data_IF_390653416029
#
_entry.id   IF_390653416029
#
_cell.length_a   1.000
_cell.length_b   1.000
_cell.length_c   1.000
_cell.angle_alpha   90.00
_cell.angle_beta   90.00
_cell.angle_gamma   90.00
#
_symmetry.space_group_name_H-M   'P 1'
#
loop_
_entity.id
_entity.type
_entity.pdbx_description
1 polymer ?
#
# COMPACT_ATOMS: atom_id res chain seq x y z
N UNK A 1 -5.94 1.03 13.67
CA UNK A 1 -5.02 1.67 13.29
C UNK A 1 -3.07 1.50 13.19
N UNK A 2 -2.93 1.61 14.44
CA UNK A 2 -1.22 1.60 15.00
C UNK A 2 -0.84 -0.09 14.29
N UNK A 3 -1.83 -0.96 14.73
CA UNK A 3 -1.56 -2.14 14.16
C UNK A 3 -1.58 -2.45 12.74
N UNK A 4 -2.36 -1.94 11.95
CA UNK A 4 -2.36 -2.10 10.35
C UNK A 4 -1.57 -1.11 9.84
N UNK A 5 -0.88 -0.72 10.37
CA UNK A 5 0.14 0.89 10.14
C UNK A 5 1.80 -0.12 10.12
N UNK A 6 1.48 -0.67 11.05
CA UNK A 6 2.79 -1.80 11.54
C UNK A 6 2.73 -2.96 10.37
N UNK A 7 1.69 -3.83 10.42
CA UNK A 7 1.73 -4.72 9.18
C UNK A 7 1.99 -3.98 8.12
N UNK A 8 1.27 -2.90 7.40
CA UNK A 8 1.18 -2.40 6.26
C UNK A 8 2.66 -2.09 6.06
N UNK A 9 3.64 -1.17 6.77
CA UNK A 9 5.01 -1.20 6.89
C UNK A 9 5.81 -2.53 6.70
N UNK A 10 5.64 -2.84 7.23
CA UNK A 10 6.27 -4.39 7.30
C UNK A 10 6.17 -5.59 5.91
N UNK A 11 5.02 -4.88 5.73
CA UNK A 11 4.67 -5.75 4.38
C UNK A 11 5.76 -5.06 2.79
N UNK A 12 5.32 -3.69 3.29
CA UNK A 12 6.04 -3.02 1.89
C UNK A 12 7.38 -3.02 1.94
N UNK A 13 8.02 -3.28 3.15
CA UNK A 13 9.82 -3.87 3.74
C UNK A 13 10.01 -5.11 3.07
N UNK A 14 9.13 -5.83 3.46
CA UNK A 14 9.44 -7.25 3.01
C UNK A 14 8.88 -7.60 1.32
N UNK A 15 7.91 -7.01 0.53
CA UNK A 15 8.01 -7.22 -0.75
C UNK A 15 9.03 -6.17 -1.19
N UNK A 16 9.67 -5.25 -0.75
CA UNK A 16 10.71 -4.46 -1.33
C UNK A 16 12.10 -5.69 -1.95
N UNK A 17 12.18 -6.20 -0.38
CA UNK A 17 13.17 -6.99 -0.13
C UNK A 17 13.07 -8.48 -1.09
N UNK A 18 11.66 -9.00 -1.22
CA UNK A 18 11.16 -10.03 -2.17
C UNK A 18 11.20 -9.11 -3.47
N UNK A 19 10.89 -8.45 -3.92
CA UNK A 19 11.47 -8.27 -5.39
C UNK A 19 12.61 -7.95 -5.88
N UNK A 20 14.03 -7.87 -5.26
CA UNK A 20 15.44 -7.69 -5.30
C UNK A 20 15.40 -8.46 -6.46
N UNK A 21 14.67 -9.61 -6.99
CA UNK A 21 15.46 -11.03 -7.48
C UNK A 21 14.81 -11.78 -8.28
N UNK A 22 13.18 -10.88 -9.15
CA UNK A 22 11.92 -11.04 -9.36
C UNK A 22 11.60 -10.27 -9.64
N UNK A 23 10.76 -10.06 -11.30
CA UNK A 23 10.16 -9.36 -12.27
C UNK A 23 8.80 -9.52 -11.46
N UNK A 24 8.48 -7.56 -11.25
CA UNK A 24 7.95 -6.88 -10.64
C UNK A 24 6.51 -7.00 -11.21
N UNK A 25 6.44 -7.82 -11.97
CA UNK A 25 4.87 -8.20 -12.50
C UNK A 25 4.67 -9.74 -11.97
N UNK A 26 5.73 -10.88 -11.38
CA UNK A 26 5.34 -11.77 -10.90
C UNK A 26 5.06 -12.00 -9.51
N UNK A 27 5.62 -10.86 -8.55
CA UNK A 27 5.85 -10.50 -7.18
C UNK A 27 4.12 -9.80 -7.23
N UNK A 28 3.85 -9.13 -7.86
CA UNK A 28 1.94 -8.59 -8.19
C UNK A 28 1.46 -9.61 -7.85
N UNK A 29 1.38 -10.60 -9.42
CA UNK A 29 0.43 -11.84 -9.66
C UNK A 29 0.55 -12.38 -8.22
N UNK A 30 1.52 -12.64 -7.29
CA UNK A 30 1.82 -13.61 -6.30
C UNK A 30 0.90 -13.02 -5.58
N UNK A 31 1.25 -11.92 -5.02
CA UNK A 31 0.77 -11.26 -3.80
C UNK A 31 -0.62 -10.74 -3.81
N UNK A 32 -1.02 -10.57 -5.29
CA UNK A 32 -2.41 -10.12 -5.89
C UNK A 32 -3.56 -11.86 -5.74
N UNK A 33 -2.96 -12.91 -6.13
CA UNK A 33 -3.32 -14.14 -6.02
C UNK A 33 -3.72 -14.71 -4.66
N UNK A 34 -2.60 -14.49 -3.46
CA UNK A 34 -3.03 -14.61 -2.47
C UNK A 34 -3.87 -13.90 -1.27
N UNK A 35 -3.60 -12.63 -1.78
CA UNK A 35 -4.68 -11.26 -1.30
C UNK A 35 -6.09 -12.10 -1.65
N UNK A 36 -6.43 -11.81 -2.95
CA UNK A 36 -7.37 -12.82 -3.61
C UNK A 36 -8.15 -14.31 -2.80
N UNK A 37 -7.20 -14.64 -2.74
CA UNK A 37 -7.95 -15.72 -1.88
C UNK A 37 -8.00 -15.73 -0.52
N UNK A 38 -7.21 -14.90 0.42
CA UNK A 38 -7.44 -14.58 1.69
C UNK A 38 -9.01 -14.21 2.00
N UNK A 39 -8.77 -13.04 1.00
CA UNK A 39 -10.46 -12.04 1.30
C UNK A 39 -11.32 -13.04 0.49
N UNK A 40 -10.94 -13.59 -0.19
CA UNK A 40 -12.31 -14.81 -0.86
C UNK A 40 -12.68 -15.94 0.33
N UNK A 41 -12.05 -16.22 1.45
CA UNK A 41 -12.28 -17.28 2.13
C UNK A 41 -12.84 -16.14 3.23
N UNK A 42 -12.58 -15.02 3.52
CA UNK A 42 -12.82 -14.41 4.78
C UNK A 42 -14.34 -13.96 4.40
N UNK A 43 -14.74 -13.65 2.61
CA UNK A 43 -15.85 -12.87 2.38
C UNK A 43 -16.65 -14.48 2.50
N UNK A 44 -16.71 -15.33 2.01
CA UNK A 44 -17.40 -16.24 2.39
C UNK A 44 -17.76 -16.88 3.87
N UNK A 45 -16.46 -16.59 4.49
CA UNK A 45 -16.99 -17.30 6.19
C UNK A 45 -17.42 -16.14 6.97
N UNK A 46 -18.12 -14.51 6.12
CA UNK A 46 -18.11 -13.54 7.09
C UNK A 46 -18.94 -12.65 6.49
N UNK A 47 -18.89 -13.06 5.62
CA UNK A 47 -19.93 -12.17 3.89
C UNK A 47 -21.33 -12.41 4.48
N UNK A 48 -22.36 -11.65 4.43
CA UNK A 48 -23.67 -11.81 4.27
C UNK A 48 -24.08 -12.46 3.57
N UNK A 49 -25.06 -13.86 3.83
CA UNK A 49 -24.92 -14.96 3.00
C UNK A 49 -24.17 -15.58 2.04
N UNK A 50 -22.79 -15.55 2.79
CA UNK A 50 -21.43 -16.41 2.19
C UNK A 50 -21.17 -15.74 1.02
N UNK A 51 -21.73 -14.72 0.85
CA UNK A 51 -21.38 -13.72 -0.58
C UNK A 51 -21.81 -13.93 -1.71
N UNK A 52 -23.22 -14.62 -1.30
CA UNK A 52 -24.00 -15.00 -2.49
C UNK A 52 -24.78 -13.92 -2.67
N UNK A 53 -25.00 -12.76 -2.28
CA UNK A 53 -25.36 -11.62 -2.22
C UNK A 53 -25.03 -10.93 -3.79
N UNK A 54 -23.81 -10.86 -3.74
CA UNK A 54 -22.90 -10.67 -4.89
C UNK A 54 -23.53 -11.49 -6.07
N UNK A 55 -24.07 -12.34 -6.10
CA UNK A 55 -24.36 -12.89 -7.11
C UNK A 55 -25.85 -13.08 -7.63
N UNK A 56 -26.75 -12.27 -6.50
CA UNK A 56 -27.94 -11.73 -6.57
C UNK A 56 -28.18 -10.42 -7.48
N UNK A 57 -26.41 -9.67 -7.58
CA UNK A 57 -26.59 -8.70 -7.94
C UNK A 57 -27.25 -8.89 -10.07
N UNK A 58 -27.93 -7.03 -10.20
CA UNK A 58 -28.41 -7.18 -11.34
C UNK A 58 -27.04 -7.17 -12.70
N UNK A 59 -27.24 -8.28 -13.73
CA UNK A 59 -26.07 -8.22 -14.42
C UNK A 59 -25.16 -6.96 -15.07
N UNK A 60 -25.63 -5.93 -15.32
CA UNK A 60 -24.80 -4.20 -15.17
C UNK A 60 -24.46 -3.77 -13.89
N UNK A 61 -24.81 -4.31 -12.77
CA UNK A 61 -24.62 -3.37 -11.34
C UNK A 61 -22.98 -4.50 -11.61
N UNK A 62 -23.25 -5.73 -11.96
CA UNK A 62 -22.23 -6.83 -11.59
C UNK A 62 -21.08 -6.46 -12.58
N UNK A 63 -21.52 -6.11 -13.71
CA UNK A 63 -20.03 -5.67 -14.51
C UNK A 63 -19.22 -4.50 -13.88
N UNK A 64 -20.04 -2.78 -13.20
CA UNK A 64 -19.72 -1.79 -12.95
C UNK A 64 -18.62 -2.52 -12.08
N UNK A 65 -19.09 -3.32 -10.91
CA UNK A 65 -18.45 -3.99 -10.33
C UNK A 65 -16.84 -4.31 -10.29
N UNK A 66 -17.05 -4.97 -11.60
CA UNK A 66 -15.92 -5.76 -12.33
C UNK A 66 -15.33 -5.07 -12.86
N UNK A 67 -15.41 -4.16 -13.51
CA UNK A 67 -15.01 -2.70 -14.37
C UNK A 67 -13.90 -2.09 -13.26
N UNK A 68 -14.80 -1.32 -12.23
CA UNK A 68 -14.15 -1.22 -10.71
C UNK A 68 -13.07 -1.66 -10.17
N UNK A 69 -13.21 -3.03 -10.29
CA UNK A 69 -11.78 -4.01 -9.67
C UNK A 69 -11.02 -3.71 -10.48
N UNK A 70 -11.03 -4.10 -11.90
CA UNK A 70 -9.79 -4.28 -12.69
C UNK A 70 -9.41 -2.47 -12.86
N UNK A 71 -9.78 -1.60 -12.73
CA UNK A 71 -8.97 -0.55 -12.84
C UNK A 71 -8.99 0.57 -11.56
N UNK A 72 -9.74 -0.18 -10.52
CA UNK A 72 -8.82 0.82 -9.17
C UNK A 72 -8.13 -0.24 -8.72
N UNK A 73 -8.49 -1.61 -8.76
CA UNK A 73 -7.31 -2.74 -7.79
C UNK A 73 -6.56 -3.12 -8.80
N UNK A 74 -6.93 -3.78 -10.12
CA UNK A 74 -5.32 -3.93 -11.04
C UNK A 74 -4.49 -3.50 -11.05
N UNK A 75 -5.04 -2.18 -11.96
CA UNK A 75 -4.34 -1.13 -12.76
C UNK A 75 -3.67 -0.19 -11.60
N UNK A 76 -4.45 -0.26 -10.38
CA UNK A 76 -3.82 0.78 -9.41
C UNK A 76 -2.41 0.16 -8.87
N UNK A 77 -2.52 -1.23 -8.52
CA UNK A 77 -1.77 -1.64 -8.19
C UNK A 77 -0.22 -2.39 -8.49
N UNK A 78 -0.44 -2.38 -10.17
CA UNK A 78 0.27 -2.78 -11.04
C UNK A 78 1.19 -1.49 -11.03
N UNK A 79 0.76 -0.40 -10.91
CA UNK A 79 1.61 1.10 -11.05
C UNK A 79 2.06 1.60 -9.97
N UNK A 80 1.59 0.94 -8.52
CA UNK A 80 2.05 0.74 -7.51
C UNK A 80 3.64 0.13 -7.57
N UNK A 81 3.21 -1.14 -7.73
CA UNK A 81 4.16 -1.80 -7.79
C UNK A 81 5.54 -1.81 -8.98
N UNK A 82 4.77 -1.21 -9.57
CA UNK A 82 6.54 -0.65 -11.03
C UNK A 82 7.11 1.19 -10.46
N UNK A 83 6.38 1.50 -9.63
CA UNK A 83 6.64 2.46 -9.23
C UNK A 83 7.72 2.21 -7.80
N UNK A 84 7.26 0.86 -7.14
CA UNK A 84 8.00 0.82 -6.19
C UNK A 84 9.36 0.30 -6.68
N UNK A 85 9.65 -0.48 -7.75
CA UNK A 85 10.50 -0.80 -8.10
C UNK A 85 11.77 0.43 -8.85
N UNK A 86 10.80 1.05 -9.40
CA UNK A 86 11.61 2.29 -10.51
C UNK A 86 11.99 3.07 -9.19
N UNK A 87 11.36 3.95 -8.41
CA UNK A 87 11.44 5.02 -7.47
C UNK A 87 12.19 4.41 -5.82
N UNK A 88 11.54 3.21 -5.58
CA UNK A 88 11.79 2.79 -4.12
C UNK A 88 10.94 3.16 -3.40
N UNK A 89 10.60 2.72 -1.82
CA UNK A 89 9.31 2.23 -1.24
C UNK A 89 9.08 4.23 -0.38
N UNK A 90 10.31 4.60 -0.44
CA UNK A 90 10.40 5.87 0.36
C UNK A 90 9.60 6.69 -0.52
N UNK A 91 10.04 6.71 -1.44
CA UNK A 91 9.28 7.80 -2.77
C UNK A 91 7.95 7.56 -2.82
N UNK A 92 7.61 6.22 -3.11
CA UNK A 92 6.31 5.53 -3.62
C UNK A 92 5.38 5.90 -2.47
N UNK A 93 5.96 6.09 -1.00
CA UNK A 93 5.24 5.71 0.43
C UNK A 93 4.55 7.19 0.31
N UNK A 94 5.66 8.17 0.37
CA UNK A 94 5.13 9.86 0.12
C UNK A 94 4.34 10.06 -0.81
N UNK A 95 4.24 9.85 -2.39
CA UNK A 95 3.03 9.91 -2.80
C UNK A 95 1.59 9.07 -2.70
N UNK A 96 1.73 7.97 -2.05
CA UNK A 96 0.43 7.04 -1.49
C UNK A 96 -0.09 8.01 -0.05
N UNK A 97 0.84 8.98 0.41
CA UNK A 97 -0.23 10.26 1.44
C UNK A 97 -0.89 11.24 0.86
N UNK A 98 -0.71 11.22 -0.57
CA UNK A 98 -1.49 12.02 -1.33
C UNK A 98 -3.22 11.73 -1.51
N UNK A 99 -3.73 10.38 -1.82
CA UNK A 99 -4.37 9.69 -2.07
C UNK A 99 -5.49 9.89 -1.29
N UNK A 100 -5.52 10.52 0.15
CA UNK A 100 -6.53 10.52 0.93
C UNK A 100 -6.79 11.97 0.48
N UNK A 101 -6.04 13.02 -0.07
CA UNK A 101 -6.42 14.29 -0.58
C UNK A 101 -7.50 14.13 -1.84
N UNK A 102 -6.49 13.44 -2.77
CA UNK A 102 -6.95 13.03 -3.82
C UNK A 102 -8.89 12.32 -3.95
N UNK A 103 -8.98 11.44 -3.02
CA UNK A 103 -10.07 10.59 -2.87
C UNK A 103 -10.60 11.76 -1.96
N UNK A 104 -10.60 12.52 -1.18
CA UNK A 104 -11.49 13.40 -0.48
C UNK A 104 -12.04 14.68 -1.77
N UNK A 105 -11.12 15.09 -2.13
CA UNK A 105 -11.53 16.23 -3.89
C UNK A 105 -12.59 15.07 -4.56
N UNK A 106 -12.10 13.84 -4.73
CA UNK A 106 -12.93 13.51 -5.78
C UNK A 106 -14.09 12.73 -4.92
N UNK A 107 -14.42 12.42 -3.85
CA UNK A 107 -15.63 13.00 -2.64
C UNK A 107 -16.95 13.67 -3.47
N UNK A 108 -15.94 15.12 -3.00
CA UNK A 108 -16.48 16.57 -2.48
C UNK A 108 -17.14 16.28 -4.41
N UNK A 109 -16.57 16.01 -4.90
CA UNK A 109 -17.00 16.45 -6.60
C UNK A 109 -18.07 15.37 -6.71
N UNK A 110 -17.41 13.93 -6.74
CA UNK A 110 -18.89 13.00 -6.79
C UNK A 110 -20.30 13.22 -6.15
N UNK A 111 -19.78 13.11 -4.64
CA UNK A 111 -20.94 12.99 -3.87
C UNK A 111 -21.16 14.31 -2.72
N UNK A 112 -20.87 15.45 -3.35
CA UNK A 112 -20.83 16.47 -2.69
C UNK A 112 -20.78 17.04 -1.52
N UNK A 113 -20.05 16.11 -0.70
CA UNK A 113 -19.46 15.78 0.68
C UNK A 113 -18.57 16.63 1.02
N UNK A 114 -18.67 17.77 1.87
CA UNK A 114 -18.16 18.32 1.96
C UNK A 114 -17.61 17.70 3.62
N UNK A 115 -16.02 17.85 3.98
CA UNK A 115 -14.62 17.53 4.90
C UNK A 115 -15.26 18.67 6.10
N UNK A 116 -15.81 18.07 7.50
CA UNK A 116 -16.45 19.03 8.62
C UNK A 116 -15.01 19.40 8.74
N UNK A 117 -14.61 20.71 9.83
CA UNK A 117 -13.67 21.17 10.37
C UNK A 117 -12.79 19.78 11.23
N UNK A 118 -13.15 19.30 12.03
CA UNK A 118 -12.20 18.53 12.66
C UNK A 118 -11.44 17.06 11.42
N UNK A 119 -12.11 16.87 10.59
CA UNK A 119 -12.01 15.79 9.46
C UNK A 119 -10.71 16.36 8.73
N UNK A 120 -10.83 17.87 8.42
CA UNK A 120 -9.88 18.48 7.83
C UNK A 120 -8.80 18.67 8.42
N UNK A 121 -8.87 19.05 10.25
CA UNK A 121 -7.63 19.12 10.99
C UNK A 121 -7.06 17.80 11.14
N UNK A 122 -7.86 16.92 11.27
CA UNK A 122 -6.76 15.69 11.21
C UNK A 122 -6.53 15.09 9.94
N UNK A 123 -6.67 15.58 8.80
CA UNK A 123 -6.40 15.36 7.35
C UNK A 123 -4.75 16.20 7.35
N UNK A 124 -4.60 17.26 7.69
CA UNK A 124 -3.16 17.75 7.78
C UNK A 124 -2.21 17.70 8.88
N UNK A 125 -3.02 17.24 9.93
CA UNK A 125 -2.03 16.75 10.90
C UNK A 125 -1.40 15.19 10.29
N UNK A 126 -2.09 14.54 9.37
CA UNK A 126 -1.59 13.23 8.82
C UNK A 126 -0.54 13.15 7.85
N UNK A 127 -0.98 14.39 7.19
CA UNK A 127 0.07 15.10 6.38
C UNK A 127 1.33 15.47 6.44
N UNK A 128 1.15 16.11 7.79
CA UNK A 128 2.33 16.76 8.48
C UNK A 128 3.25 15.88 9.33
N UNK A 129 2.57 14.11 9.59
CA UNK A 129 3.45 13.24 10.10
C UNK A 129 4.28 12.66 9.14
N UNK A 130 3.55 12.36 7.85
CA UNK A 130 4.26 11.82 6.63
C UNK A 130 5.25 12.67 6.19
N UNK A 131 5.37 14.19 6.28
CA UNK A 131 6.19 15.07 5.64
C UNK A 131 7.20 14.86 6.55
N UNK A 132 7.38 14.67 7.65
CA UNK A 132 8.33 14.89 8.67
C UNK A 132 9.03 13.27 8.54
N UNK A 133 8.29 12.11 8.06
CA UNK A 133 8.84 10.53 8.34
C UNK A 133 10.00 10.91 6.93
N UNK A 134 9.55 11.52 5.84
CA UNK A 134 10.17 11.77 4.40
C UNK A 134 10.98 12.65 4.65
N UNK A 135 11.03 13.73 5.52
CA UNK A 135 11.95 15.10 5.69
C UNK A 135 13.18 14.31 6.59
N UNK A 136 12.97 12.85 7.30
CA UNK A 136 14.11 12.44 8.22
C UNK A 136 15.34 12.11 7.40
N UNK A 137 16.58 12.80 7.49
CA UNK A 137 17.60 12.55 6.64
C UNK A 137 18.46 10.72 6.57
N UNK A 138 18.65 9.95 5.72
CA UNK A 138 19.16 9.03 5.58
C UNK A 138 20.41 8.43 6.63
N UNK A 139 20.58 8.95 7.05
CA UNK A 139 21.83 9.13 7.88
C UNK A 139 21.83 7.71 8.84
N UNK A 140 20.45 7.60 9.25
CA UNK A 140 20.16 6.03 10.38
C UNK A 140 19.83 4.35 9.33
N UNK A 141 20.59 4.60 8.14
CA UNK A 141 21.08 3.39 7.06
C UNK A 141 22.78 3.73 7.02
N UNK A 142 23.55 4.34 7.92
CA UNK A 142 24.55 4.00 8.52
C UNK A 142 25.11 2.73 8.12
N UNK A 143 25.76 2.42 7.31
CA UNK A 143 26.43 1.30 6.90
C UNK A 143 27.23 -0.04 8.09
N UNK A 144 26.58 -1.03 7.64
CA UNK A 144 27.26 -2.46 8.29
C UNK A 144 28.99 -2.45 8.04
N UNK A 145 29.26 -1.69 7.67
CA UNK A 145 30.86 -2.45 7.26
C UNK A 145 32.16 -2.22 7.63
N UNK A 146 31.83 -0.80 8.75
CA UNK A 146 32.93 -0.59 9.81
C UNK A 146 33.07 -1.12 11.02
N UNK A 147 32.37 -2.50 11.14
CA UNK A 147 32.90 -3.53 12.19
C UNK A 147 33.80 -4.59 11.39
N UNK A 148 33.64 -4.54 10.74
CA UNK A 148 34.70 -6.18 9.86
C UNK A 148 35.63 -5.51 9.71
N UNK A 149 36.86 -4.35 9.81
CA UNK A 149 37.92 -4.37 9.58
C UNK A 149 39.16 -4.87 10.75
N UNK A 150 38.61 -4.72 12.17
CA UNK A 150 39.31 -4.71 13.18
C UNK A 150 39.85 -6.49 13.58
N UNK A 151 39.04 -7.43 12.75
CA UNK A 151 39.35 -8.63 13.57
C UNK A 151 40.45 -9.69 12.94
N UNK A 152 41.04 -8.91 11.56
CA UNK A 152 42.48 -9.12 10.94
C UNK A 152 43.58 -8.71 11.53
N UNK A 153 44.11 -8.87 12.97
CA UNK A 153 45.33 -8.85 13.39
C UNK A 153 45.99 -9.72 14.34
N UNK A 154 46.60 -11.55 14.09
CA UNK A 154 47.50 -11.72 15.08
C UNK A 154 48.86 -11.21 14.39
N UNK A 155 49.56 -10.90 15.86
CA UNK A 155 50.93 -10.35 15.71
C UNK A 155 51.44 -11.59 15.49
N UNK A 156 52.80 -11.18 14.88
CA UNK A 156 54.25 -12.21 14.51
C UNK A 156 53.84 -13.08 15.64
#
# INVERSE_FOLDING_TARGET
AVAAGLLYAGYGLAVRQAMANYSSVAAFAAISQWTAAATGIAMLGFGRDHGASALALPAGQFGLLLLSSVIGIALGHVFYYMAMARLGVAVTAGVLQLQPFTVAVGSWWLFGQTLGGAQLATGVLAVAGAVLLVAQPRAAAADPSAKRSSVTSPRQ
#
